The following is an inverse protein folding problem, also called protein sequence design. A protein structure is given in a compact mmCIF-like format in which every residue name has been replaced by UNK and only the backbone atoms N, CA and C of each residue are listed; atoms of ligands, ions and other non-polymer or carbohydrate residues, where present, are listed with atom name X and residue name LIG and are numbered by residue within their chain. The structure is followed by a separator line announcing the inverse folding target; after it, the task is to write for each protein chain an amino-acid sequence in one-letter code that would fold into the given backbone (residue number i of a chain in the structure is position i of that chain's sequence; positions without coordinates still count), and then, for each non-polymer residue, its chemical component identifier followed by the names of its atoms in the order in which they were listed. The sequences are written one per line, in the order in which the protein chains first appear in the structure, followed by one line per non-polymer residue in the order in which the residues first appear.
data_IF_274038128986
#
_entry.id   IF_274038128986
#
_cell.length_a   1.000
_cell.length_b   1.000
_cell.length_c   1.000
_cell.angle_alpha   90.00
_cell.angle_beta   90.00
_cell.angle_gamma   90.00
#
_symmetry.space_group_name_H-M   'P 1'
#
loop_
_entity.id
_entity.type
_entity.pdbx_description
1 polymer ?
#
# COMPACT_ATOMS: atom_id res chain seq x y z
N UNK A 1 -14.41 -31.62 22.11
CA UNK A 1 -14.02 -31.47 20.26
C UNK A 1 -14.81 -30.44 20.04
N UNK A 2 -15.26 -29.61 19.12
CA UNK A 2 -16.23 -28.16 18.76
C UNK A 2 -16.69 -28.94 17.80
N UNK A 3 -18.56 -28.22 18.03
CA UNK A 3 -19.43 -28.92 16.78
C UNK A 3 -20.22 -27.70 16.49
N UNK A 4 -20.28 -27.90 15.20
CA UNK A 4 -21.78 -27.27 14.82
C UNK A 4 -22.95 -27.48 14.53
N UNK A 5 -23.72 -27.28 14.95
CA UNK A 5 -25.48 -28.12 14.89
C UNK A 5 -26.57 -26.69 14.79
N UNK A 6 -27.70 -27.10 14.26
CA UNK A 6 -28.65 -26.20 14.58
C UNK A 6 -29.74 -25.64 16.19
N UNK A 7 -30.25 -24.60 16.29
CA UNK A 7 -31.06 -24.81 17.65
C UNK A 7 -32.48 -25.53 17.12
N UNK A 8 -33.20 -26.45 18.29
CA UNK A 8 -33.99 -26.93 17.89
C UNK A 8 -35.12 -26.87 18.28
N UNK A 9 -34.87 -26.11 19.87
CA UNK A 9 -35.87 -25.31 20.49
C UNK A 9 -35.56 -24.37 21.59
N UNK A 10 -36.07 -23.33 21.95
CA UNK A 10 -35.65 -22.21 23.05
C UNK A 10 -37.02 -22.14 24.13
N UNK A 11 -36.50 -22.53 24.95
CA UNK A 11 -37.30 -21.74 26.30
C UNK A 11 -37.21 -20.76 27.10
N UNK A 12 -37.89 -19.89 26.47
CA UNK A 12 -37.61 -18.23 27.53
C UNK A 12 -37.90 -18.16 28.30
N UNK A 13 -38.51 -19.15 29.23
CA UNK A 13 -38.99 -19.37 31.03
C UNK A 13 -37.98 -19.50 31.82
N UNK A 14 -37.31 -20.67 31.02
CA UNK A 14 -35.87 -21.36 32.21
C UNK A 14 -34.48 -20.89 31.35
N UNK A 15 -34.76 -19.79 30.52
CA UNK A 15 -33.54 -19.31 29.70
C UNK A 15 -32.69 -20.39 29.35
N UNK A 16 -33.15 -21.36 28.66
CA UNK A 16 -32.14 -22.56 28.04
C UNK A 16 -32.67 -23.11 26.69
N UNK A 17 -32.21 -23.99 26.00
CA UNK A 17 -32.49 -24.78 24.85
C UNK A 17 -31.80 -25.71 24.61
N UNK A 18 -32.25 -26.42 23.16
CA UNK A 18 -31.99 -27.89 23.11
C UNK A 18 -31.41 -27.50 21.39
N UNK A 19 -30.42 -28.57 21.09
CA UNK A 19 -29.51 -28.17 19.66
C UNK A 19 -29.48 -29.25 18.71
N UNK A 20 -30.08 -29.93 18.25
CA UNK A 20 -29.81 -30.88 17.31
C UNK A 20 -28.69 -31.67 17.55
N UNK A 21 -28.55 -33.29 17.60
CA UNK A 21 -28.13 -33.79 17.55
C UNK A 21 -27.12 -34.01 16.33
N UNK A 22 -25.92 -34.48 16.07
CA UNK A 22 -25.37 -34.20 15.34
C UNK A 22 -25.21 -35.48 14.38
N UNK A 23 -25.13 -36.75 14.72
CA UNK A 23 -25.49 -37.74 14.11
C UNK A 23 -26.87 -38.37 14.05
N UNK A 24 -27.15 -38.92 13.33
CA UNK A 24 -28.43 -39.73 12.78
C UNK A 24 -29.11 -40.72 13.90
N UNK A 25 -27.37 -41.32 14.50
CA UNK A 25 -27.11 -42.74 14.84
C UNK A 25 -27.13 -42.37 16.29
N UNK A 26 -27.36 -40.64 17.11
CA UNK A 26 -27.55 -40.67 18.47
C UNK A 26 -28.64 -40.49 18.64
N UNK A 27 -28.82 -40.80 20.11
CA UNK A 27 -29.80 -40.96 20.71
C UNK A 27 -30.90 -39.82 21.26
N UNK A 28 -30.31 -38.31 21.56
CA UNK A 28 -30.05 -37.44 22.37
C UNK A 28 -30.01 -36.06 21.78
N UNK A 29 -30.67 -34.81 21.31
CA UNK A 29 -30.30 -33.80 21.32
C UNK A 29 -29.11 -32.99 22.54
N UNK A 30 -28.76 -32.13 22.43
CA UNK A 30 -27.75 -31.50 23.13
C UNK A 30 -28.64 -29.83 24.20
N UNK A 31 -28.43 -30.45 25.92
CA UNK A 31 -29.18 -29.13 26.24
C UNK A 31 -28.31 -27.75 26.67
N UNK A 32 -28.65 -26.68 26.26
CA UNK A 32 -27.73 -25.57 26.58
C UNK A 32 -28.48 -24.43 27.47
N UNK A 33 -27.58 -24.04 28.54
CA UNK A 33 -28.86 -23.02 29.51
C UNK A 33 -27.78 -21.25 29.03
N UNK A 34 -28.43 -20.27 29.45
CA UNK A 34 -27.89 -18.71 28.82
C UNK A 34 -26.40 -18.56 29.70
N UNK A 35 -25.73 -19.08 30.44
CA UNK A 35 -24.46 -18.96 31.15
C UNK A 35 -23.54 -19.54 30.17
N UNK A 36 -23.92 -20.75 29.06
CA UNK A 36 -22.69 -21.55 28.44
C UNK A 36 -22.99 -20.10 27.09
N UNK A 37 -23.60 -19.58 27.03
CA UNK A 37 -23.39 -18.49 25.49
C UNK A 37 -22.50 -17.59 25.85
N UNK A 38 -21.45 -17.08 24.55
CA UNK A 38 -20.59 -16.57 24.72
C UNK A 38 -20.58 -15.73 23.46
N UNK A 39 -20.81 -14.66 24.09
CA UNK A 39 -20.98 -13.74 23.28
C UNK A 39 -22.40 -13.53 22.92
N UNK A 40 -23.05 -14.02 23.12
CA UNK A 40 -24.49 -13.95 22.54
C UNK A 40 -25.40 -13.94 23.80
N UNK A 41 -26.78 -13.46 23.67
CA UNK A 41 -27.75 -13.04 24.26
C UNK A 41 -29.07 -13.88 24.07
N UNK A 42 -29.33 -14.74 24.87
CA UNK A 42 -30.54 -15.36 24.99
C UNK A 42 -31.74 -15.34 23.56
N UNK A 43 -32.24 -13.80 24.21
CA UNK A 43 -32.97 -12.99 23.85
C UNK A 43 -32.94 -12.66 22.09
N UNK A 44 -31.72 -12.93 21.72
CA UNK A 44 -31.14 -12.68 20.03
C UNK A 44 -31.39 -14.42 19.70
N UNK A 45 -31.45 -15.60 20.07
CA UNK A 45 -31.13 -16.67 19.52
C UNK A 45 -33.03 -17.78 18.88
N UNK A 46 -32.46 -18.16 17.66
CA UNK A 46 -34.22 -18.25 17.20
C UNK A 46 -33.93 -19.67 16.45
N UNK A 47 -35.10 -20.58 16.81
CA UNK A 47 -34.91 -21.80 16.34
C UNK A 47 -34.36 -22.17 14.66
N UNK A 48 -33.37 -22.98 14.68
CA UNK A 48 -32.68 -23.44 13.31
C UNK A 48 -31.66 -22.28 13.38
N UNK A 49 -31.70 -21.67 14.23
CA UNK A 49 -30.04 -20.51 14.29
C UNK A 49 -28.73 -21.90 14.36
N UNK A 50 -27.93 -21.77 12.89
CA UNK A 50 -26.91 -22.33 13.41
C UNK A 50 -25.71 -22.31 14.92
N UNK A 51 -25.41 -22.76 15.42
CA UNK A 51 -24.48 -22.30 16.50
C UNK A 51 -23.45 -23.47 16.66
N UNK A 52 -22.38 -23.14 17.12
CA UNK A 52 -21.25 -23.73 17.51
C UNK A 52 -20.65 -24.19 18.88
N UNK A 53 -20.72 -25.59 19.49
CA UNK A 53 -20.02 -25.37 20.39
C UNK A 53 -19.56 -26.84 20.88
N UNK A 54 -18.62 -26.85 22.60
CA UNK A 54 -18.35 -27.96 22.73
C UNK A 54 -18.98 -28.94 23.93
N UNK A 55 -18.81 -29.87 23.34
CA UNK A 55 -19.91 -31.45 23.67
C UNK A 55 -19.01 -31.77 25.29
N UNK A 56 -19.93 -31.86 26.17
CA UNK A 56 -19.90 -32.59 27.80
C UNK A 56 -20.85 -33.31 28.10
N UNK A 57 -20.82 -34.60 27.60
CA UNK A 57 -22.13 -35.49 27.62
C UNK A 57 -23.32 -35.22 26.76
N UNK A 58 -24.58 -34.69 27.50
CA UNK A 58 -25.56 -34.34 26.83
C UNK A 58 -25.60 -32.89 26.87
N UNK A 59 -24.95 -32.08 27.16
CA UNK A 59 -24.59 -30.40 27.43
C UNK A 59 -23.53 -29.74 26.38
N UNK A 60 -24.49 -29.11 25.84
CA UNK A 60 -23.39 -28.08 25.20
C UNK A 60 -22.93 -26.71 25.68
N UNK A 61 -21.58 -26.85 25.64
CA UNK A 61 -20.98 -25.65 26.55
C UNK A 61 -20.28 -25.00 25.98
N UNK A 62 -20.00 -23.47 26.42
CA UNK A 62 -19.31 -22.39 25.51
C UNK A 62 -20.12 -22.46 24.05
N UNK A 63 -21.30 -22.30 23.89
CA UNK A 63 -21.92 -22.25 22.35
C UNK A 63 -22.18 -20.46 21.76
N UNK A 64 -21.22 -20.54 20.92
CA UNK A 64 -20.97 -19.72 20.07
C UNK A 64 -21.70 -19.23 18.84
N UNK A 65 -21.53 -18.50 18.11
CA UNK A 65 -22.25 -18.67 16.19
C UNK A 65 -20.80 -19.36 15.73
N UNK A 66 -21.50 -20.40 15.29
CA UNK A 66 -20.09 -21.02 14.19
C UNK A 66 -19.07 -19.64 13.98
N UNK A 67 -17.87 -20.24 14.05
CA UNK A 67 -17.03 -19.34 13.11
C UNK A 67 -17.07 -19.94 11.62
N UNK A 68 -18.04 -19.26 11.01
CA UNK A 68 -18.33 -19.82 9.85
C UNK A 68 -17.22 -19.06 9.11
N UNK A 69 -16.13 -20.48 8.42
CA UNK A 69 -15.49 -20.06 7.41
C UNK A 69 -16.43 -19.57 6.22
N UNK A 70 -17.04 -18.31 6.01
CA UNK A 70 -17.09 -17.17 5.77
C UNK A 70 -16.10 -16.86 4.80
N UNK A 71 -15.79 -17.14 3.43
CA UNK A 71 -15.48 -16.18 2.63
C UNK A 71 -15.82 -15.40 2.89
N UNK A 72 -15.41 -14.31 3.71
CA UNK A 72 -15.75 -12.94 3.75
C UNK A 72 -15.63 -12.53 2.21
N UNK A 73 -17.16 -13.02 1.43
CA UNK A 73 -17.09 -12.02 -0.05
C UNK A 73 -17.62 -10.77 0.31
N UNK A 74 -16.32 -10.16 0.57
CA UNK A 74 -16.73 -8.51 0.35
C UNK A 74 -17.28 -8.16 -1.39
N UNK A 75 -18.65 -7.87 -1.31
CA UNK A 75 -18.97 -7.54 -2.22
C UNK A 75 -18.83 -5.69 -2.68
N UNK A 76 -18.67 -5.49 -3.81
CA UNK A 76 -18.48 -4.52 -5.15
C UNK A 76 -19.65 -3.18 -5.55
N UNK A 77 -19.99 -2.29 -5.31
CA UNK A 77 -20.86 -1.03 -6.29
C UNK A 77 -20.58 -0.24 -5.63
N UNK A 78 -21.62 0.48 -6.25
CA UNK A 78 -21.10 1.98 -6.37
C UNK A 78 -21.96 2.73 -5.34
N UNK A 79 -21.42 3.85 -4.81
CA UNK A 79 -22.19 5.02 -3.82
C UNK A 79 -23.18 5.72 -4.88
N UNK A 80 -24.61 5.43 -4.25
CA UNK A 80 -25.60 6.15 -5.11
C UNK A 80 -26.13 7.28 -4.79
N UNK A 81 -26.41 7.53 -3.47
CA UNK A 81 -26.46 8.77 -2.64
C UNK A 81 -25.90 8.88 -1.57
N UNK A 82 -25.20 10.14 -0.91
CA UNK A 82 -24.88 10.87 0.18
C UNK A 82 -26.07 11.71 0.52
N UNK A 83 -26.08 11.83 2.11
CA UNK A 83 -26.73 12.79 2.63
C UNK A 83 -25.75 13.37 3.86
N UNK A 84 -25.15 14.44 3.68
CA UNK A 84 -23.91 15.07 4.30
C UNK A 84 -24.81 15.63 6.16
N UNK A 85 -25.95 15.74 5.79
CA UNK A 85 -26.26 16.32 7.23
C UNK A 85 -27.04 15.37 8.34
N UNK A 86 -27.09 14.05 7.51
CA UNK A 86 -27.37 12.62 8.74
C UNK A 86 -25.89 11.70 8.43
N UNK A 87 -25.06 12.58 7.69
CA UNK A 87 -23.47 11.60 7.79
C UNK A 87 -24.04 10.10 7.37
N UNK A 88 -24.96 9.41 6.10
CA UNK A 88 -25.24 8.29 6.18
C UNK A 88 -25.77 8.23 4.56
N UNK A 89 -25.65 7.32 4.00
CA UNK A 89 -26.23 7.30 2.33
C UNK A 89 -26.14 5.78 2.20
N UNK A 90 -26.70 5.47 0.53
CA UNK A 90 -27.16 4.77 -0.23
C UNK A 90 -25.97 3.99 -0.84
N UNK A 91 -25.75 2.63 -1.22
CA UNK A 91 -24.92 2.04 -2.50
C UNK A 91 -25.62 0.82 -2.96
N UNK A 92 -25.63 1.22 -4.28
CA UNK A 92 -26.51 0.34 -5.23
C UNK A 92 -26.89 -1.05 -5.13
N UNK A 93 -27.80 -1.50 -5.51
CA UNK A 93 -27.85 -3.28 -5.09
C UNK A 93 -27.31 -3.53 -5.73
N UNK A 94 -26.87 -5.05 -6.04
CA UNK A 94 -25.71 -5.69 -7.21
C UNK A 94 -26.58 -6.52 -7.97
N UNK A 95 -27.75 -6.81 -7.85
CA UNK A 95 -28.78 -7.33 -9.32
C UNK A 95 -29.85 -6.50 -9.38
N UNK A 96 -30.13 -6.24 -10.69
CA UNK A 96 -31.34 -5.70 -11.05
C UNK A 96 -32.49 -6.49 -10.71
N UNK A 97 -32.91 -7.50 -10.17
CA UNK A 97 -33.73 -7.95 -9.65
C UNK A 97 -33.78 -8.39 -8.12
N UNK A 98 -32.84 -7.23 -7.65
CA UNK A 98 -33.05 -6.80 -6.13
C UNK A 98 -33.97 -5.93 -5.64
N UNK A 99 -34.62 -5.88 -4.83
CA UNK A 99 -35.53 -4.79 -4.69
C UNK A 99 -35.04 -3.46 -3.75
N UNK A 100 -33.69 -3.36 -2.88
CA UNK A 100 -33.57 -2.47 -2.34
C UNK A 100 -31.73 -2.13 -2.35
N UNK A 101 -31.57 -1.10 -2.28
CA UNK A 101 -30.57 -0.79 -2.16
C UNK A 101 -29.52 -0.46 -0.56
N UNK A 102 -28.69 -0.88 -0.53
CA UNK A 102 -27.47 -0.73 0.86
C UNK A 102 -27.30 0.71 1.53
N UNK A 103 -28.11 0.68 2.66
CA UNK A 103 -27.93 2.28 3.52
C UNK A 103 -26.51 1.48 4.58
N UNK A 104 -25.39 2.80 4.70
CA UNK A 104 -24.69 2.60 5.71
C UNK A 104 -24.72 4.20 6.25
N UNK A 105 -23.58 4.21 7.46
CA UNK A 105 -23.74 4.98 8.35
C UNK A 105 -22.15 5.53 8.37
N UNK A 106 -21.57 6.74 8.54
CA UNK A 106 -20.33 7.10 8.61
C UNK A 106 -19.46 6.20 9.58
N UNK A 107 -20.20 5.53 10.92
CA UNK A 107 -19.19 4.58 11.54
C UNK A 107 -18.69 3.37 10.58
N UNK A 108 -19.26 3.16 9.71
CA UNK A 108 -18.98 1.88 9.00
C UNK A 108 -18.17 2.02 7.62
N UNK A 109 -17.46 3.10 7.66
CA UNK A 109 -16.46 3.33 6.35
C UNK A 109 -15.26 3.14 7.51
N UNK A 110 -14.23 2.14 6.81
CA UNK A 110 -13.14 1.97 7.47
C UNK A 110 -12.00 2.48 6.19
N UNK A 111 -11.33 3.80 7.15
CA UNK A 111 -9.95 4.74 6.42
C UNK A 111 -10.62 5.38 5.56
N UNK A 112 -11.96 5.93 5.41
CA UNK A 112 -12.04 6.83 4.59
C UNK A 112 -13.28 7.88 5.23
N UNK A 113 -12.63 9.41 5.10
CA UNK A 113 -13.59 10.19 6.01
C UNK A 113 -15.13 10.26 4.94
N UNK A 114 -16.03 10.48 5.49
CA UNK A 114 -17.74 10.48 4.92
C UNK A 114 -17.25 12.06 3.99
N UNK A 115 -17.01 13.11 4.00
CA UNK A 115 -16.60 14.18 3.22
C UNK A 115 -15.64 13.89 1.80
N UNK A 116 -14.87 12.69 1.95
CA UNK A 116 -14.23 12.21 0.50
C UNK A 116 -15.04 10.99 -0.59
N UNK A 117 -15.87 11.08 0.27
CA UNK A 117 -17.27 10.16 -0.68
C UNK A 117 -17.31 10.87 -1.86
N UNK A 118 -18.07 10.00 -2.82
CA UNK A 118 -18.81 10.92 -3.84
C UNK A 118 -19.72 9.54 -4.56
N UNK A 119 -20.87 10.45 -5.28
CA UNK A 119 -21.53 9.75 -5.79
C UNK A 119 -20.79 9.27 -7.44
N UNK A 120 -21.41 7.71 -7.05
CA UNK A 120 -20.73 6.72 -8.30
C UNK A 120 -18.87 6.17 -7.82
N UNK A 121 -19.23 6.44 -6.98
CA UNK A 121 -17.36 5.79 -6.67
C UNK A 121 -17.60 4.81 -6.07
N UNK A 122 -16.52 3.76 -6.19
CA UNK A 122 -16.94 1.99 -6.13
C UNK A 122 -16.26 1.49 -5.18
N UNK A 123 -16.73 0.95 -4.28
CA UNK A 123 -16.63 0.34 -2.74
C UNK A 123 -16.94 -1.12 -2.46
N UNK A 124 -16.18 -1.71 -1.56
CA UNK A 124 -16.10 -2.51 -1.23
C UNK A 124 -16.67 -2.60 0.19
N UNK A 125 -17.53 -3.78 0.49
CA UNK A 125 -18.40 -3.67 1.47
C UNK A 125 -18.50 -4.96 1.62
N UNK A 126 -19.06 -5.54 3.49
CA UNK A 126 -19.92 -6.48 3.94
C UNK A 126 -21.09 -6.31 3.91
N UNK A 127 -21.87 -7.24 2.99
CA UNK A 127 -23.18 -7.18 3.02
C UNK A 127 -23.99 -7.43 4.44
N UNK A 128 -24.97 -7.09 5.21
CA UNK A 128 -25.87 -7.50 6.13
C UNK A 128 -26.98 -7.03 5.87
N UNK A 129 -28.10 -8.36 5.30
CA UNK A 129 -28.81 -7.63 4.76
C UNK A 129 -29.42 -6.67 3.52
N UNK A 130 -29.94 -5.85 4.35
CA UNK A 130 -29.81 -4.28 3.74
C UNK A 130 -29.24 -3.45 4.24
N UNK A 131 -27.98 -3.66 4.70
CA UNK A 131 -26.87 -2.75 5.06
C UNK A 131 -25.92 -3.12 4.77
N UNK A 132 -24.80 -1.94 4.46
CA UNK A 132 -23.41 -2.23 4.41
C UNK A 132 -22.27 -2.08 5.23
N UNK A 133 -21.72 -2.67 5.64
CA UNK A 133 -20.98 -2.54 6.63
C UNK A 133 -19.31 -2.37 6.45
N UNK A 134 -18.35 -2.25 7.34
CA UNK A 134 -17.18 -2.16 6.98
C UNK A 134 -16.32 -1.29 5.26
N UNK A 135 -16.78 -0.79 5.11
CA UNK A 135 -17.08 0.16 3.51
C UNK A 135 -16.16 0.73 3.24
N UNK A 136 -15.25 0.60 2.65
CA UNK A 136 -13.65 1.14 1.96
C UNK A 136 -13.51 0.95 -0.01
N UNK A 137 -12.78 1.70 -0.03
CA UNK A 137 -12.56 1.95 -1.41
C UNK A 137 -12.01 0.81 -2.18
N UNK A 138 -12.95 0.43 -3.14
CA UNK A 138 -12.46 -0.47 -4.00
C UNK A 138 -11.05 -0.06 -4.88
N UNK A 139 -10.12 -0.27 -4.12
CA UNK A 139 -8.44 -0.58 -5.19
C UNK A 139 -8.24 -1.89 -5.94
N UNK A 140 -8.31 -1.62 -7.12
CA UNK A 140 -7.79 -2.39 -7.58
C UNK A 140 -6.54 -3.46 -7.17
N UNK A 141 -6.93 -4.60 -7.31
CA UNK A 141 -5.48 -5.83 -6.75
C UNK A 141 -4.13 -5.36 -6.84
N UNK A 142 -3.75 -4.11 -7.57
CA UNK A 142 -2.32 -3.65 -8.04
C UNK A 142 -2.28 -2.29 -6.25
N UNK A 143 -3.23 -2.16 -5.87
CA UNK A 143 -3.11 -1.57 -4.60
C UNK A 143 -2.91 -2.42 -3.35
N UNK A 144 -3.75 -2.89 -2.77
CA UNK A 144 -4.13 -4.02 -1.83
C UNK A 144 -3.03 -4.78 -0.70
N UNK A 145 -1.60 -4.70 -1.50
CA UNK A 145 -0.47 -5.22 -0.70
C UNK A 145 0.16 -4.34 0.38
N UNK A 146 -0.01 -2.86 0.09
CA UNK A 146 0.05 -1.66 0.39
C UNK A 146 -0.08 -0.99 1.84
N UNK A 147 -1.70 -1.60 2.30
CA UNK A 147 -2.10 -0.94 3.09
C UNK A 147 -2.50 -2.09 4.12
N UNK A 148 -2.30 -3.37 4.50
CA UNK A 148 -2.81 -4.21 5.20
C UNK A 148 -1.10 -4.74 5.77
N UNK A 149 -0.71 -4.04 6.63
CA UNK A 149 -0.04 -4.61 7.60
C UNK A 149 -0.79 -5.21 8.76
N UNK A 150 -1.19 -6.45 8.65
CA UNK A 150 -2.35 -6.70 9.74
C UNK A 150 -1.21 -6.85 11.36
N UNK A 151 -2.41 -6.79 12.02
CA UNK A 151 -1.78 -6.55 13.56
C UNK A 151 -1.18 -8.08 13.94
N UNK A 152 0.31 -8.45 13.61
CA UNK A 152 0.90 -9.27 13.88
C UNK A 152 2.58 -8.98 13.63
N UNK A 153 2.44 -7.80 14.26
CA UNK A 153 3.91 -7.49 14.16
C UNK A 153 4.84 -8.45 15.13
N UNK A 154 5.58 -9.12 14.56
CA UNK A 154 6.80 -9.48 15.29
C UNK A 154 7.79 -8.02 15.05
N UNK A 155 7.95 -7.62 16.25
CA UNK A 155 8.80 -6.69 16.29
C UNK A 155 9.92 -6.25 16.25
N UNK A 156 9.99 -6.20 14.62
CA UNK A 156 11.57 -7.08 14.05
C UNK A 156 11.99 -5.80 13.45
N UNK A 157 12.99 -4.89 13.08
CA UNK A 157 13.26 -3.87 12.75
C UNK A 157 13.31 -3.85 10.93
N UNK A 158 13.62 -5.20 10.80
CA UNK A 158 13.48 -5.65 8.98
C UNK A 158 11.64 -5.68 8.26
N UNK A 159 10.86 -5.92 9.21
CA UNK A 159 9.42 -5.82 9.31
C UNK A 159 9.38 -4.31 8.94
N UNK A 160 9.82 -3.73 9.76
CA UNK A 160 9.58 -1.68 9.52
C UNK A 160 10.27 -1.77 8.21
N UNK A 161 11.48 -1.50 7.82
CA UNK A 161 12.13 -1.41 6.63
C UNK A 161 10.96 -2.05 5.25
N UNK A 162 10.79 -3.36 5.62
CA UNK A 162 10.02 -3.72 4.66
C UNK A 162 8.74 -3.00 4.48
N UNK A 163 7.84 -2.48 5.07
CA UNK A 163 6.90 -1.82 5.04
C UNK A 163 7.48 -0.24 4.76
N UNK A 164 8.20 0.15 5.33
CA UNK A 164 8.56 1.39 4.38
C UNK A 164 8.52 1.46 3.16
N UNK A 165 9.56 0.59 2.37
CA UNK A 165 10.26 0.29 1.03
C UNK A 165 8.88 0.03 0.50
N UNK A 166 7.87 -0.76 0.83
CA UNK A 166 6.54 -1.03 -0.01
C UNK A 166 5.92 0.37 -0.12
N UNK A 167 5.89 1.07 0.85
CA UNK A 167 4.88 2.49 0.76
C UNK A 167 5.67 3.63 0.17
N UNK A 168 6.69 3.21 0.21
CA UNK A 168 7.62 4.10 -0.68
C UNK A 168 7.56 4.03 -2.71
N UNK A 169 7.57 2.57 -2.54
CA UNK A 169 6.86 2.19 -3.96
C UNK A 169 5.58 2.51 -4.30
N UNK A 170 4.82 2.37 -3.43
CA UNK A 170 3.33 2.74 -4.31
C UNK A 170 2.95 3.75 -4.23
N UNK A 171 4.04 5.45 -3.55
CA UNK A 171 3.71 6.40 -3.37
C UNK A 171 4.44 6.73 -4.76
N UNK A 172 5.88 6.27 -5.23
CA UNK A 172 6.32 6.10 -6.11
C UNK A 172 5.94 6.57 -7.38
N UNK A 173 4.50 5.32 -7.91
CA UNK A 173 3.99 5.06 -8.67
C UNK A 173 2.95 5.71 -8.75
N UNK A 174 2.09 6.11 -7.43
CA UNK A 174 1.07 7.29 -7.98
C UNK A 174 1.05 8.91 -8.21
N UNK A 175 2.26 9.08 -7.98
CA UNK A 175 2.87 10.52 -8.16
C UNK A 175 2.90 10.93 -9.25
N UNK A 176 2.08 12.09 -9.49
CA UNK A 176 1.68 12.12 -11.15
C UNK A 176 2.09 13.86 -11.09
N UNK A 177 2.20 13.91 -10.20
CA UNK A 177 2.71 16.03 -10.83
C UNK A 177 4.23 15.89 -10.33
N UNK A 178 4.63 16.79 -11.50
CA UNK A 178 6.40 16.42 -11.91
C UNK A 178 7.31 17.04 -10.89
N UNK A 179 7.11 18.33 -9.84
CA UNK A 179 7.30 18.79 -8.95
C UNK A 179 7.45 17.84 -7.86
N UNK A 180 6.49 17.39 -7.56
CA UNK A 180 6.34 16.24 -6.61
C UNK A 180 7.55 15.31 -6.73
N UNK A 181 7.54 14.80 -7.94
CA UNK A 181 8.57 13.55 -8.29
C UNK A 181 9.48 14.08 -8.05
N UNK A 182 10.30 15.36 -8.32
CA UNK A 182 11.34 15.64 -8.46
C UNK A 182 11.77 15.99 -6.70
N UNK A 183 10.87 16.58 -5.86
CA UNK A 183 11.33 16.33 -4.45
C UNK A 183 11.51 14.75 -3.73
N UNK A 184 10.18 13.82 -4.35
CA UNK A 184 10.49 12.34 -4.14
C UNK A 184 12.13 11.78 -4.35
N UNK A 185 12.53 12.10 -5.59
CA UNK A 185 13.56 11.41 -6.26
C UNK A 185 14.66 12.11 -5.35
N UNK A 186 14.12 13.57 -4.82
CA UNK A 186 15.39 14.09 -4.43
C UNK A 186 15.87 13.61 -3.17
N UNK A 187 14.85 12.92 -2.17
CA UNK A 187 14.62 12.45 -1.16
C UNK A 187 15.04 11.11 -0.90
N UNK A 188 14.92 10.22 -1.95
CA UNK A 188 15.18 8.95 -1.80
C UNK A 188 16.98 9.28 -2.32
N UNK A 189 17.41 10.02 -2.98
CA UNK A 189 19.05 10.21 -3.41
C UNK A 189 19.85 10.50 -1.85
N UNK A 190 18.92 11.26 -1.12
CA UNK A 190 19.59 12.12 0.07
C UNK A 190 19.77 10.97 1.27
N UNK A 191 18.80 9.74 1.11
CA UNK A 191 19.06 8.92 1.97
C UNK A 191 20.12 8.12 1.51
N UNK A 192 20.08 8.21 0.02
CA UNK A 192 21.54 6.69 -0.80
C UNK A 192 22.75 7.46 -0.21
N UNK A 193 23.04 8.85 -0.44
CA UNK A 193 24.43 9.56 -0.77
C UNK A 193 24.16 10.57 0.34
N UNK A 194 25.52 10.94 0.65
CA UNK A 194 25.71 11.71 1.74
C UNK A 194 25.99 13.38 1.17
N UNK A 195 25.96 12.97 -0.15
CA UNK A 195 26.02 15.11 -0.66
C UNK A 195 25.15 14.87 -1.86
N UNK A 196 24.08 15.71 -1.60
CA UNK A 196 23.19 16.18 -2.87
C UNK A 196 23.16 17.60 -2.88
N UNK A 197 22.84 18.47 -3.85
CA UNK A 197 22.85 19.56 -4.07
C UNK A 197 21.64 19.30 -5.11
N UNK A 198 20.48 20.46 -4.74
CA UNK A 198 19.42 20.99 -5.91
C UNK A 198 19.35 21.84 -6.18
N UNK A 199 19.42 21.99 -7.36
CA UNK A 199 19.04 23.26 -8.20
C UNK A 199 17.67 24.20 -7.83
N UNK A 200 17.98 25.32 -7.70
CA UNK A 200 16.53 26.46 -6.92
C UNK A 200 15.72 26.35 -8.42
N UNK A 201 14.26 26.13 -8.10
CA UNK A 201 13.00 26.07 -8.42
C UNK A 201 12.84 27.42 -9.41
N UNK A 202 13.19 28.17 -8.65
CA UNK A 202 12.85 29.32 -9.64
C UNK A 202 13.76 29.83 -10.95
N UNK A 203 14.53 29.44 -11.19
CA UNK A 203 15.62 28.96 -12.24
C UNK A 203 15.70 27.98 -12.93
N UNK A 204 14.44 27.18 -13.41
CA UNK A 204 14.86 25.71 -13.78
C UNK A 204 15.17 25.71 -15.18
N UNK A 205 14.93 26.90 -16.21
CA UNK A 205 14.78 26.57 -17.69
C UNK A 205 16.07 26.04 -18.32
N UNK A 206 16.28 24.75 -18.58
CA UNK A 206 17.62 24.09 -19.11
C UNK A 206 18.80 23.93 -18.03
N UNK A 207 18.27 23.88 -16.76
CA UNK A 207 19.23 23.14 -15.35
C UNK A 207 18.46 21.82 -15.09
N UNK A 208 19.71 20.90 -14.59
CA UNK A 208 19.02 19.98 -13.91
C UNK A 208 18.53 20.14 -12.60
N UNK A 209 18.14 19.16 -12.41
CA UNK A 209 17.34 19.21 -11.04
C UNK A 209 18.56 19.05 -10.16
N UNK A 210 19.57 18.38 -9.83
CA UNK A 210 20.58 18.00 -8.90
C UNK A 210 21.80 17.45 -9.22
N UNK A 211 22.73 17.81 -8.44
CA UNK A 211 24.02 16.87 -8.22
C UNK A 211 24.08 16.46 -7.23
N UNK A 212 24.73 15.30 -7.45
CA UNK A 212 25.49 14.25 -6.16
C UNK A 212 26.77 13.79 -6.31
N UNK A 213 27.21 13.77 -5.03
CA UNK A 213 28.35 13.47 -4.91
C UNK A 213 28.88 11.91 -3.76
N UNK A 214 29.03 10.99 -4.43
CA UNK A 214 29.83 9.99 -3.65
C UNK A 214 30.77 9.55 -4.11
N UNK A 215 31.99 9.56 -2.84
CA UNK A 215 33.34 9.06 -2.91
C UNK A 215 33.59 9.32 -4.61
N UNK A 216 34.16 8.40 -5.56
CA UNK A 216 34.64 8.74 -6.80
C UNK A 216 33.71 9.05 -7.72
N UNK A 217 31.99 9.14 -7.25
CA UNK A 217 31.09 9.10 -8.86
C UNK A 217 30.36 10.52 -8.28
N UNK A 218 30.18 11.19 -9.76
CA UNK A 218 29.69 12.59 -9.14
C UNK A 218 28.75 12.24 -10.87
N UNK A 219 27.13 12.95 -10.90
CA UNK A 219 26.36 12.62 -10.87
C UNK A 219 25.24 13.91 -11.00
N UNK A 220 25.16 14.34 -12.26
CA UNK A 220 24.33 15.06 -12.48
C UNK A 220 22.74 14.61 -12.83
N UNK A 221 21.24 14.77 -12.16
CA UNK A 221 20.14 14.23 -12.22
C UNK A 221 19.23 15.05 -12.80
N UNK A 222 18.16 14.02 -13.03
CA UNK A 222 17.31 15.30 -13.98
C UNK A 222 15.64 14.55 -13.53
N UNK A 223 14.81 14.87 -13.00
CA UNK A 223 13.56 13.90 -13.21
C UNK A 223 12.20 14.44 -14.40
N UNK A 224 12.24 13.50 -14.70
CA UNK A 224 10.74 13.40 -15.40
C UNK A 224 9.81 12.37 -15.45
N UNK A 225 8.53 12.57 -14.95
CA UNK A 225 7.33 11.41 -15.52
C UNK A 225 7.01 10.99 -16.73
N UNK A 226 7.60 11.83 -18.39
CA UNK A 226 7.83 10.99 -19.45
C UNK A 226 8.27 10.38 -19.84
N UNK A 227 7.64 9.06 -20.32
CA UNK A 227 8.29 7.74 -20.68
C UNK A 227 9.39 8.44 -22.36
N UNK A 228 8.65 9.28 -23.11
CA UNK A 228 9.42 9.61 -24.16
C UNK A 228 10.08 10.76 -24.10
N UNK A 229 11.08 10.44 -22.99
CA UNK A 229 11.95 12.27 -22.82
C UNK A 229 13.39 12.07 -23.61
N UNK A 230 13.70 11.09 -24.32
CA UNK A 230 14.74 10.80 -25.18
C UNK A 230 14.56 11.79 -26.55
N UNK A 231 13.43 11.81 -26.90
CA UNK A 231 12.99 12.89 -28.16
C UNK A 231 13.49 13.90 -28.32
N UNK A 232 13.29 14.81 -27.08
CA UNK A 232 12.83 15.74 -26.79
C UNK A 232 13.98 16.76 -25.26
N UNK A 233 14.88 15.57 -24.74
CA UNK A 233 15.59 16.13 -23.67
C UNK A 233 17.41 16.16 -24.55
N UNK A 234 17.12 15.91 -25.07
CA UNK A 234 18.86 15.75 -25.90
C UNK A 234 19.77 17.03 -26.06
N UNK A 235 18.89 18.23 -26.48
CA UNK A 235 19.81 19.30 -26.21
C UNK A 235 19.94 19.87 -24.22
N UNK A 236 19.02 19.06 -23.50
CA UNK A 236 19.25 19.29 -22.44
C UNK A 236 20.56 18.67 -21.83
N UNK A 237 20.66 17.21 -21.92
CA UNK A 237 21.95 16.12 -22.01
C UNK A 237 22.89 16.92 -22.15
N UNK A 238 22.89 17.24 -23.54
CA UNK A 238 24.22 18.11 -24.54
C UNK A 238 24.74 18.79 -23.56
N UNK A 239 23.76 19.79 -22.92
CA UNK A 239 24.61 20.87 -21.61
C UNK A 239 24.77 19.90 -20.60
N UNK A 240 23.84 19.00 -20.03
CA UNK A 240 24.71 18.82 -18.86
C UNK A 240 26.16 17.40 -19.30
N UNK A 241 26.29 17.29 -20.29
CA UNK A 241 27.61 16.89 -20.83
C UNK A 241 28.87 18.07 -20.55
N UNK A 242 28.31 19.02 -21.03
CA UNK A 242 29.53 20.45 -21.28
C UNK A 242 29.35 20.43 -19.42
N UNK A 243 28.57 20.84 -18.74
CA UNK A 243 28.16 21.14 -17.28
C UNK A 243 29.38 20.17 -16.26
N UNK A 244 29.13 19.14 -16.51
CA UNK A 244 29.88 17.79 -15.52
C UNK A 244 31.33 17.68 -15.97
N UNK A 245 31.55 18.00 -17.34
CA UNK A 245 33.08 18.14 -17.88
C UNK A 245 34.22 19.00 -17.27
N UNK A 246 33.72 20.48 -16.36
CA UNK A 246 33.95 21.15 -16.10
C UNK A 246 35.02 21.37 -14.55
N UNK A 247 35.86 22.00 -14.32
CA UNK A 247 36.44 21.43 -12.50
C UNK A 247 35.39 22.02 -11.65
N UNK A 248 34.18 22.51 -11.98
CA UNK A 248 33.40 23.38 -10.93
C UNK A 248 32.16 23.64 -11.87
N UNK A 249 30.77 23.31 -11.20
CA UNK A 249 29.02 23.61 -11.79
C UNK A 249 28.10 24.93 -9.78
N UNK A 250 28.39 25.55 -10.35
CA UNK A 250 27.50 26.66 -9.63
C UNK A 250 26.22 25.94 -9.07
N UNK A 251 25.92 25.99 -8.25
CA UNK A 251 24.62 25.05 -7.80
C UNK A 251 24.13 26.81 -6.46
N UNK A 252 22.95 27.26 -6.67
CA UNK A 252 22.34 27.69 -5.65
C UNK A 252 23.19 28.65 -4.83
N UNK A 253 24.26 29.41 -5.99
CA UNK A 253 25.54 30.41 -5.26
C UNK A 253 26.38 30.19 -4.76
N UNK A 254 26.29 28.61 -4.71
CA UNK A 254 27.40 27.64 -4.10
C UNK A 254 28.35 26.71 -5.23
N UNK A 255 30.09 27.53 -5.24
CA UNK A 255 30.51 26.81 -6.17
C UNK A 255 31.38 25.30 -5.84
N UNK A 256 30.58 23.98 -6.57
CA UNK A 256 30.61 22.68 -6.20
C UNK A 256 31.61 22.23 -7.09
N UNK A 257 32.77 22.21 -6.64
CA UNK A 257 34.49 21.30 -7.11
C UNK A 257 33.76 19.87 -7.72
N UNK A 258 34.06 19.87 -9.01
CA UNK A 258 34.19 18.22 -9.78
C UNK A 258 35.52 18.04 -10.01
N UNK A 259 36.21 16.19 -9.74
CA UNK A 259 37.52 16.14 -9.92
C UNK A 259 36.91 15.11 -11.23
N UNK A 260 38.67 15.62 -12.02
CA UNK A 260 38.64 15.11 -13.49
C UNK A 260 38.83 13.60 -13.67
N UNK A 261 39.25 12.84 -12.54
CA UNK A 261 39.30 11.46 -12.26
C UNK A 261 38.42 10.75 -11.70
N UNK A 262 37.15 11.48 -11.33
CA UNK A 262 35.53 10.25 -10.99
C UNK A 262 35.12 10.00 -12.19
N UNK A 263 34.03 8.57 -11.92
CA UNK A 263 32.86 8.13 -12.87
C UNK A 263 31.89 9.47 -12.66
N UNK A 264 31.87 9.73 -14.45
CA UNK A 264 31.09 11.06 -14.12
C UNK A 264 29.75 9.92 -15.29
N UNK A 265 28.53 10.71 -14.26
CA UNK A 265 27.41 10.30 -15.09
C UNK A 265 26.16 11.03 -15.20
N UNK A 266 25.43 11.22 -15.59
CA UNK A 266 24.18 11.79 -16.03
C UNK A 266 22.78 10.50 -16.26
N UNK A 267 22.33 10.86 -14.97
CA UNK A 267 21.09 9.93 -14.73
C UNK A 267 19.48 10.98 -14.92
N UNK A 268 18.44 10.28 -16.06
CA UNK A 268 17.32 11.08 -16.44
C UNK A 268 16.54 9.75 -15.27
N UNK A 269 15.65 10.27 -14.56
CA UNK A 269 15.30 9.62 -13.33
C UNK A 269 13.86 9.29 -14.07
N UNK A 270 13.17 8.42 -13.88
CA UNK A 270 12.09 8.23 -14.35
C UNK A 270 11.31 7.11 -13.76
N UNK A 271 9.92 6.47 -13.72
CA UNK A 271 9.33 5.29 -13.02
C UNK A 271 9.44 4.24 -14.47
N UNK A 272 10.06 4.29 -15.18
CA UNK A 272 10.14 3.03 -16.32
C UNK A 272 11.30 2.29 -15.78
N UNK A 273 12.25 2.41 -16.58
CA UNK A 273 13.68 1.59 -16.43
C UNK A 273 14.40 1.99 -16.37
N UNK A 274 15.80 1.02 -15.58
CA UNK A 274 17.00 1.30 -15.48
C UNK A 274 17.59 1.01 -16.53
N UNK A 275 18.50 1.86 -17.46
CA UNK A 275 19.65 1.25 -18.71
C UNK A 275 20.48 2.41 -18.83
N UNK A 276 21.89 2.05 -19.14
CA UNK A 276 22.68 3.17 -20.22
C UNK A 276 21.80 3.21 -21.64
N UNK A 277 21.74 3.84 -21.73
CA UNK A 277 21.64 4.24 -23.30
C UNK A 277 22.14 5.11 -24.15
N UNK A 278 23.30 5.69 -23.69
CA UNK A 278 23.86 6.69 -24.68
C UNK A 278 25.49 6.71 -23.80
N UNK A 279 26.72 6.23 -24.18
CA UNK A 279 28.00 7.15 -23.49
C UNK A 279 28.37 7.90 -24.34
N UNK A 280 28.88 9.15 -23.57
CA UNK A 280 29.58 9.85 -24.74
C UNK A 280 31.11 9.78 -23.92
N UNK A 281 31.57 9.75 -25.70
CA UNK A 281 33.23 9.52 -25.16
C UNK A 281 34.13 11.05 -25.70
N UNK A 282 35.03 11.19 -24.76
CA UNK A 282 35.57 12.69 -24.72
C UNK A 282 36.89 12.64 -24.00
N UNK A 283 37.40 13.85 -23.37
CA UNK A 283 38.53 13.53 -22.48
C UNK A 283 38.27 12.55 -20.84
N UNK A 284 36.67 12.68 -20.80
CA UNK A 284 36.43 11.67 -19.62
C UNK A 284 35.08 11.48 -19.80
N UNK A 285 35.30 10.25 -19.91
CA UNK A 285 33.92 8.94 -20.18
C UNK A 285 32.44 9.24 -19.50
N UNK A 286 31.26 9.51 -20.18
CA UNK A 286 29.93 10.24 -19.56
C UNK A 286 29.55 8.84 -19.80
N UNK A 287 28.98 8.14 -18.36
CA UNK A 287 27.46 7.28 -18.88
C UNK A 287 26.56 7.88 -18.72
N UNK A 288 25.21 7.63 -19.96
CA UNK A 288 23.89 8.66 -19.78
C UNK A 288 23.02 7.35 -19.09
N UNK A 289 22.33 7.22 -18.42
CA UNK A 289 21.35 6.28 -18.23
C UNK A 289 19.97 7.32 -18.07
N UNK A 290 18.89 6.37 -18.35
CA UNK A 290 17.56 6.09 -17.38
C UNK A 290 18.13 5.43 -16.00
N UNK A 291 17.35 6.09 -14.73
CA UNK A 291 17.29 5.53 -13.96
C UNK A 291 16.01 5.46 -13.35
N UNK A 292 15.29 4.01 -13.11
CA UNK A 292 14.25 3.94 -12.60
C UNK A 292 14.19 4.16 -10.94
N UNK A 293 12.96 4.93 -10.41
CA UNK A 293 12.89 5.37 -9.31
C UNK A 293 12.43 4.18 -8.21
N UNK A 294 12.45 3.54 -9.25
CA UNK A 294 12.09 2.52 -8.49
C UNK A 294 13.46 1.23 -7.82
N UNK A 295 14.16 1.13 -8.56
CA UNK A 295 15.84 0.54 -8.60
C UNK A 295 16.75 1.45 -7.49
N UNK A 296 16.29 2.94 -7.61
CA UNK A 296 16.67 3.35 -6.23
C UNK A 296 16.10 3.50 -5.13
N UNK A 297 14.73 2.80 -4.84
CA UNK A 297 14.40 2.67 -3.68
C UNK A 297 15.03 1.20 -3.17
N UNK A 298 15.03 -0.09 -4.30
CA UNK A 298 15.59 -1.29 -4.11
C UNK A 298 17.11 -1.11 -3.42
N UNK A 299 17.97 -0.02 -3.96
CA UNK A 299 19.11 0.04 -3.59
C UNK A 299 19.12 0.48 -1.95
N UNK A 300 18.06 1.41 -1.83
CA UNK A 300 18.07 1.85 -0.46
C UNK A 300 17.22 0.78 0.52
N UNK A 301 16.50 -0.19 0.14
CA UNK A 301 15.88 -1.26 0.75
C UNK A 301 17.39 -2.21 1.28
N UNK A 302 18.49 -2.52 0.01
CA UNK A 302 19.88 -2.85 0.26
C UNK A 302 20.43 -2.20 1.32
N UNK A 303 20.51 -1.00 1.15
CA UNK A 303 21.04 -0.36 2.61
C UNK A 303 20.45 -0.06 4.10
N UNK A 304 19.34 0.04 3.74
CA UNK A 304 18.66 -0.38 5.18
C UNK A 304 18.50 -1.44 5.94
N UNK A 305 18.09 -2.55 5.06
CA UNK A 305 18.39 -3.96 5.66
C UNK A 305 19.48 -4.55 6.11
N UNK A 306 20.76 -3.89 5.83
CA UNK A 306 22.09 -4.02 5.90
C UNK A 306 22.62 -3.58 7.22
N UNK A 307 22.59 -3.67 8.14
CA UNK A 307 23.40 -3.19 9.19
C UNK A 307 25.23 -2.69 9.17
N UNK A 308 25.52 -3.63 8.30
CA UNK A 308 27.05 -3.30 7.89
C UNK A 308 27.08 -3.42 6.20
N UNK A 309 26.30 -2.34 5.85
CA UNK A 309 26.42 -2.18 3.95
C UNK A 309 27.79 -1.04 3.80
N UNK A 310 28.65 -2.02 3.07
CA UNK A 310 29.73 -1.31 3.33
C UNK A 310 29.80 -0.22 2.17
N UNK A 311 30.15 0.82 2.63
CA UNK A 311 29.95 2.33 1.69
C UNK A 311 30.80 1.90 0.21
N UNK A 312 32.02 1.00 -0.28
CA UNK A 312 32.26 0.40 -1.13
C UNK A 312 31.19 -0.43 -2.17
N UNK A 313 30.20 -1.19 -1.51
CA UNK A 313 29.14 -2.21 -2.38
C UNK A 313 27.78 -0.82 -2.39
N UNK A 314 27.99 -0.11 -1.58
CA UNK A 314 27.30 1.02 -2.04
C UNK A 314 27.45 2.22 -3.30
N UNK A 315 29.02 2.03 -3.56
CA UNK A 315 28.92 3.02 -5.00
C UNK A 315 29.25 2.32 -5.76
N UNK A 316 29.43 0.72 -5.79
CA UNK A 316 29.15 0.13 -6.97
C UNK A 316 28.10 -0.29 -7.41
N UNK A 317 27.44 -0.72 -6.30
CA UNK A 317 25.53 -0.52 -6.70
C UNK A 317 25.46 0.53 -7.56
N UNK A 318 25.46 1.77 -7.33
CA UNK A 318 25.21 2.95 -7.39
C UNK A 318 26.18 3.38 -9.20
N UNK A 319 27.04 3.38 -9.10
CA UNK A 319 28.15 3.18 -10.49
C UNK A 319 27.15 2.04 -11.81
N UNK A 320 26.91 1.13 -11.07
CA UNK A 320 26.39 0.29 -12.13
C UNK A 320 25.12 -0.39 -11.68
N UNK A 321 24.09 1.08 -11.42
CA UNK A 321 22.64 0.32 -11.50
C UNK A 321 22.10 0.28 -12.53
N UNK A 322 21.08 -0.86 -12.58
CA UNK A 322 20.97 -1.85 -13.52
C UNK A 322 19.48 -1.53 -13.50
#
# INVERSE_FOLDING_TARGET
MTEISTIKYLNPEKRSGFIHKIHETDEKDFLFVEKELINLKFDDLTEGMEVQFEIHGHFANKVTLPEVNQRKTLVQSQIKYLNPEKRNGFICKLSETDERDFFFIEKELCNIQFDDLKIGMVVQFEPHGSFANKIQLFQSNEEKSVFQINEIAEDNFSSIIYSIIQLMKHNAQNINDPFVFEDYAHTILKMLVPEVYTSPRDKQAGLFDGLFKYKNLEVIYDCTLSKNFKEYKENQISNYINQIQQQSITINRERIGLNSNSNKQIWVITKDKTELFQTHRGVTDIRIKEVSIFSLIDLLNKKLANIDYDPLDAIDDLKDIK
#
